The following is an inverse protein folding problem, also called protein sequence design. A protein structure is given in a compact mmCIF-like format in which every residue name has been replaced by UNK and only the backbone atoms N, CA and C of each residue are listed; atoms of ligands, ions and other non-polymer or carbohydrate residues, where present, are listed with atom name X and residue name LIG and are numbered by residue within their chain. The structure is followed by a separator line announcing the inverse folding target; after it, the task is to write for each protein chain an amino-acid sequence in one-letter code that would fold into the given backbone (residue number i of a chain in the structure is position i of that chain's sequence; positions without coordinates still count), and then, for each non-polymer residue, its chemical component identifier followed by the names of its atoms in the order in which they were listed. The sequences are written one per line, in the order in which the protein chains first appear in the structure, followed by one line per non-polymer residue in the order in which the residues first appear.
data_IF_139837493549
#
_entry.id   IF_139837493549
#
_cell.length_a   1.000
_cell.length_b   1.000
_cell.length_c   1.000
_cell.angle_alpha   90.00
_cell.angle_beta   90.00
_cell.angle_gamma   90.00
#
_symmetry.space_group_name_H-M   'P 1'
#
loop_
_entity.id
_entity.type
_entity.pdbx_description
1 polymer ?
#
# COMPACT_ATOMS: atom_id res chain seq x y z
N UNK A 1 -21.55 -2.29 -24.86
CA UNK A 1 -21.58 -1.57 -23.33
C UNK A 1 -21.72 -2.68 -22.06
N UNK A 2 -20.56 -2.44 -20.86
CA UNK A 2 -21.34 -2.66 -19.38
C UNK A 2 -22.83 -2.55 -19.31
N UNK A 3 -23.18 -3.30 -18.56
CA UNK A 3 -24.84 -2.73 -17.69
C UNK A 3 -24.41 -1.42 -16.70
N UNK A 4 -25.31 -0.70 -16.79
CA UNK A 4 -25.33 0.57 -15.53
C UNK A 4 -24.67 0.27 -14.09
N UNK A 5 -25.29 -1.17 -13.51
CA UNK A 5 -25.02 -1.74 -12.71
C UNK A 5 -23.75 -2.83 -12.42
N UNK A 6 -22.96 -2.73 -13.68
CA UNK A 6 -21.36 -3.28 -13.48
C UNK A 6 -20.67 -2.31 -14.04
N UNK A 7 -20.98 -0.90 -14.51
CA UNK A 7 -20.76 0.53 -14.31
C UNK A 7 -20.26 0.77 -12.62
N UNK A 8 -21.01 0.62 -12.08
CA UNK A 8 -21.32 1.07 -10.60
C UNK A 8 -20.63 0.32 -9.81
N UNK A 9 -20.66 -0.61 -9.87
CA UNK A 9 -19.42 -1.89 -9.28
C UNK A 9 -18.71 -1.95 -9.40
N UNK A 10 -17.81 -1.31 -10.48
CA UNK A 10 -16.30 -0.81 -11.28
C UNK A 10 -16.02 0.37 -10.38
N UNK A 11 -16.90 1.12 -10.40
CA UNK A 11 -16.44 2.77 -9.84
C UNK A 11 -16.64 2.27 -8.11
N UNK A 12 -17.33 1.56 -7.62
CA UNK A 12 -17.29 1.07 -6.03
C UNK A 12 -16.28 0.40 -5.76
N UNK A 13 -15.38 -0.47 -6.61
CA UNK A 13 -14.16 -0.84 -6.52
C UNK A 13 -13.13 -0.32 -6.81
N UNK A 14 -13.35 0.65 -7.28
CA UNK A 14 -12.39 1.62 -8.11
C UNK A 14 -12.00 2.55 -7.01
N UNK A 15 -13.00 3.11 -6.39
CA UNK A 15 -12.80 4.25 -5.31
C UNK A 15 -12.39 3.64 -3.89
N UNK A 16 -12.68 2.28 -3.70
CA UNK A 16 -12.12 1.94 -2.27
C UNK A 16 -10.66 1.43 -2.76
N UNK A 17 -10.41 1.04 -3.85
CA UNK A 17 -8.90 0.90 -4.31
C UNK A 17 -8.38 1.71 -4.14
N UNK A 18 -8.61 3.09 -4.86
CA UNK A 18 -8.04 4.34 -4.28
C UNK A 18 -7.30 4.46 -3.20
N UNK A 19 -8.08 4.48 -1.98
CA UNK A 19 -7.91 4.85 -0.47
C UNK A 19 -6.98 3.75 0.24
N UNK A 20 -7.10 2.42 -0.21
CA UNK A 20 -6.76 1.29 -0.11
C UNK A 20 -4.85 1.44 -0.61
N UNK A 21 -4.70 2.15 -1.76
CA UNK A 21 -3.11 2.32 -2.42
C UNK A 21 -3.00 3.56 -1.67
N UNK A 22 -3.35 4.86 -1.35
CA UNK A 22 -3.08 5.53 -1.04
C UNK A 22 -2.09 5.48 0.36
N UNK A 23 -2.96 4.96 1.51
CA UNK A 23 -2.63 4.27 2.98
C UNK A 23 -1.61 3.18 2.84
N UNK A 24 -1.89 2.59 1.48
CA UNK A 24 -0.65 0.98 1.76
C UNK A 24 0.69 0.93 1.21
N UNK A 25 0.66 2.21 0.27
CA UNK A 25 2.00 2.42 -0.82
C UNK A 25 2.77 2.48 0.29
N UNK A 26 2.52 3.22 1.54
CA UNK A 26 4.37 3.67 2.42
C UNK A 26 4.13 2.20 3.28
N UNK A 27 3.57 1.78 3.99
CA UNK A 27 4.02 0.16 4.72
C UNK A 27 3.81 -0.65 3.47
N UNK A 28 3.77 -0.96 2.37
CA UNK A 28 4.34 -1.58 1.10
C UNK A 28 5.90 -2.02 0.81
N UNK A 29 6.40 0.07 1.02
CA UNK A 29 7.58 0.28 0.22
C UNK A 29 8.53 -0.23 1.71
N UNK A 30 8.10 -0.15 2.91
CA UNK A 30 8.37 -0.38 4.36
C UNK A 30 8.99 -1.64 4.42
N UNK A 31 7.98 -2.38 4.01
CA UNK A 31 7.81 -4.14 4.01
C UNK A 31 8.64 -4.91 2.72
N UNK A 32 8.95 -4.51 2.11
CA UNK A 32 9.78 -4.68 0.48
C UNK A 32 11.38 -4.84 1.57
N UNK A 33 11.52 -3.28 1.81
CA UNK A 33 12.56 -2.74 2.45
C UNK A 33 12.87 -3.79 3.31
N UNK A 34 12.40 -3.85 4.17
CA UNK A 34 12.45 -4.84 5.85
C UNK A 34 12.79 -6.48 5.34
N UNK A 35 12.21 -6.53 4.74
CA UNK A 35 12.43 -8.31 4.20
C UNK A 35 13.44 -8.47 3.12
N UNK A 36 13.90 -8.06 2.54
CA UNK A 36 15.35 -7.49 1.45
C UNK A 36 16.45 -7.49 2.04
N UNK A 37 16.69 -6.85 3.07
CA UNK A 37 17.56 -6.36 3.67
C UNK A 37 18.69 -7.27 4.24
N UNK A 38 19.85 -7.63 4.25
CA UNK A 38 20.42 -8.25 4.99
C UNK A 38 21.95 -7.71 5.49
N UNK A 39 22.19 -7.38 6.58
CA UNK A 39 20.67 -8.02 7.90
C UNK A 39 19.98 -7.21 8.22
N UNK A 40 18.21 -7.43 8.49
CA UNK A 40 17.21 -7.09 8.44
C UNK A 40 17.35 -5.91 9.58
N UNK A 41 17.01 -4.91 9.42
CA UNK A 41 16.57 -3.54 10.19
C UNK A 41 15.65 -3.97 11.11
N UNK A 42 16.14 -3.30 12.48
CA UNK A 42 14.53 -3.43 12.96
C UNK A 42 13.92 -2.11 12.78
N UNK A 43 12.62 -2.00 13.01
CA UNK A 43 11.46 -1.19 12.73
C UNK A 43 12.01 0.32 13.31
N UNK A 44 12.71 0.62 14.21
CA UNK A 44 13.28 1.64 14.93
C UNK A 44 14.21 2.56 13.61
N UNK A 45 15.06 1.59 13.17
CA UNK A 45 15.84 2.17 12.31
C UNK A 45 15.28 2.42 10.52
N UNK A 46 14.12 2.11 10.59
CA UNK A 46 13.29 2.23 9.25
C UNK A 46 12.73 3.80 9.51
N UNK A 47 12.29 4.16 11.13
CA UNK A 47 11.25 5.18 11.21
C UNK A 47 12.14 6.28 12.22
N UNK A 48 13.14 6.34 12.68
CA UNK A 48 14.31 7.38 13.12
C UNK A 48 15.53 7.99 12.40
N UNK A 49 15.40 9.18 12.16
CA UNK A 49 16.05 9.95 11.56
C UNK A 49 17.68 9.85 12.03
N UNK A 50 17.55 9.46 13.21
CA UNK A 50 18.81 9.37 14.38
C UNK A 50 19.22 7.51 14.46
N UNK A 51 18.73 6.50 13.67
CA UNK A 51 19.29 5.35 14.17
C UNK A 51 20.33 5.07 13.11
#
# INVERSE_FOLDING_TARGET
MPSEDTKERIAKVVDVGKTILHYAWIPMIIYVGFTRSNPQPSLIKLISPLA
#
